data_IF_790359901293
#
_entry.id   IF_790359901293
#
_cell.length_a   1.000
_cell.length_b   1.000
_cell.length_c   1.000
_cell.angle_alpha   90.00
_cell.angle_beta   90.00
_cell.angle_gamma   90.00
#
_symmetry.space_group_name_H-M   'P 1'
#
loop_
_entity.id
_entity.type
_entity.pdbx_description
1 polymer ?
#
# COMPACT_ATOMS: atom_id res chain seq x y z
N UNK A 1 -51.11 58.90 -30.57
CA UNK A 1 -49.86 58.98 -30.79
C UNK A 1 -49.20 58.09 -29.93
N UNK A 2 -49.26 56.96 -30.20
CA UNK A 2 -48.76 55.48 -29.72
C UNK A 2 -47.38 55.05 -30.26
N UNK A 3 -46.26 55.16 -29.82
CA UNK A 3 -44.57 54.94 -29.69
C UNK A 3 -44.57 53.19 -29.69
N UNK A 4 -44.65 52.87 -30.79
CA UNK A 4 -43.78 51.37 -30.83
C UNK A 4 -42.20 51.38 -30.18
N UNK A 5 -41.72 50.74 -29.05
CA UNK A 5 -40.84 49.99 -28.65
C UNK A 5 -40.81 48.64 -28.90
N UNK A 6 -39.85 48.38 -30.20
CA UNK A 6 -39.29 46.61 -31.12
C UNK A 6 -38.28 46.87 -29.99
N UNK A 7 -38.26 45.53 -28.75
CA UNK A 7 -37.16 45.34 -28.05
C UNK A 7 -36.62 44.13 -29.06
N UNK A 8 -35.38 44.11 -29.53
CA UNK A 8 -34.77 43.26 -30.69
C UNK A 8 -34.45 42.45 -29.02
N UNK A 9 -34.70 40.87 -29.36
CA UNK A 9 -34.31 39.95 -28.89
C UNK A 9 -32.87 39.40 -29.79
N UNK A 10 -31.69 39.37 -28.96
CA UNK A 10 -30.11 38.73 -29.40
C UNK A 10 -30.15 37.66 -29.08
N UNK A 11 -30.31 36.72 -29.73
CA UNK A 11 -30.54 35.01 -29.25
C UNK A 11 -29.10 35.24 -29.92
N UNK A 12 -28.01 34.98 -28.72
CA UNK A 12 -26.58 34.27 -29.01
C UNK A 12 -26.99 32.79 -29.11
N UNK A 13 -26.25 32.02 -30.16
CA UNK A 13 -26.05 30.96 -30.52
C UNK A 13 -25.24 30.23 -29.75
N UNK A 14 -25.58 29.54 -28.52
CA UNK A 14 -24.84 28.52 -27.70
C UNK A 14 -23.80 27.94 -28.62
N UNK A 15 -22.41 28.37 -28.35
CA UNK A 15 -21.70 27.13 -28.95
C UNK A 15 -21.38 26.06 -28.49
N UNK A 16 -22.64 25.23 -28.32
CA UNK A 16 -21.67 23.84 -27.74
C UNK A 16 -20.39 23.28 -28.31
N UNK A 17 -19.58 23.24 -27.72
CA UNK A 17 -18.67 22.77 -27.60
C UNK A 17 -18.44 21.47 -27.57
N UNK A 18 -18.59 20.36 -28.25
CA UNK A 18 -18.88 18.87 -28.25
C UNK A 18 -17.10 18.46 -28.52
N UNK A 19 -16.62 18.79 -27.57
CA UNK A 19 -15.16 18.53 -27.81
C UNK A 19 -15.62 16.58 -28.15
N UNK A 20 -15.32 16.95 -29.38
CA UNK A 20 -14.73 15.42 -30.14
C UNK A 20 -13.72 15.21 -29.18
N UNK A 21 -13.82 13.96 -28.24
CA UNK A 21 -12.44 13.19 -28.26
C UNK A 21 -12.09 12.38 -29.27
N UNK A 22 -11.28 13.22 -30.09
CA UNK A 22 -10.35 11.98 -31.13
C UNK A 22 -9.81 11.19 -30.36
N UNK A 23 -10.37 9.80 -30.95
CA UNK A 23 -9.67 8.98 -30.10
C UNK A 23 -7.99 8.65 -31.45
N UNK A 24 -7.10 9.29 -31.37
CA UNK A 24 -6.31 9.66 -31.61
C UNK A 24 -5.86 8.12 -31.53
N UNK A 25 -5.62 7.43 -32.28
CA UNK A 25 -4.85 6.22 -32.37
C UNK A 25 -3.76 5.91 -31.85
N UNK A 26 -4.02 5.45 -30.31
CA UNK A 26 -3.55 4.81 -29.55
C UNK A 26 -3.01 3.23 -29.85
N UNK A 27 -1.90 3.92 -30.35
CA UNK A 27 -0.90 2.37 -30.44
C UNK A 27 0.10 2.75 -29.41
N UNK A 28 0.36 1.58 -28.66
CA UNK A 28 1.25 1.22 -27.55
C UNK A 28 2.48 0.02 -28.10
N UNK A 29 3.53 0.83 -28.29
CA UNK A 29 4.33 -0.58 -28.20
C UNK A 29 4.85 -1.31 -27.17
N UNK A 30 5.25 -0.73 -25.65
CA UNK A 30 5.54 -1.22 -25.12
C UNK A 30 4.27 -1.55 -23.31
N UNK A 31 3.67 -1.15 -23.61
CA UNK A 31 2.27 -1.95 -22.63
C UNK A 31 1.71 -2.97 -22.98
N UNK A 32 1.43 -3.58 -22.15
CA UNK A 32 1.01 -5.18 -22.66
C UNK A 32 -0.39 -4.95 -21.87
N UNK A 33 -1.38 -4.36 -20.60
CA UNK A 33 -2.33 -3.62 -20.38
C UNK A 33 -2.29 -2.54 -19.19
N UNK A 34 -3.64 -2.30 -18.74
CA UNK A 34 -3.56 -1.54 -17.59
C UNK A 34 -4.88 -1.93 -17.01
N UNK A 35 -4.40 -2.28 -15.28
CA UNK A 35 -5.74 -2.25 -14.66
C UNK A 35 -5.51 -0.83 -13.20
N UNK A 36 -7.04 -0.88 -13.48
CA UNK A 36 -7.70 0.02 -12.58
C UNK A 36 -8.31 -0.84 -11.58
N UNK A 37 -8.18 -0.41 -10.14
CA UNK A 37 -9.13 -1.43 -9.18
C UNK A 37 -9.65 -1.48 -7.74
N UNK A 38 -10.21 -1.92 -7.35
CA UNK A 38 -10.54 -1.99 -6.09
C UNK A 38 -10.69 -3.43 -5.60
N UNK A 39 -10.46 -3.33 -4.09
CA UNK A 39 -10.12 -4.98 -3.58
C UNK A 39 -10.73 -5.13 -2.36
N UNK A 40 -11.29 -5.88 -1.76
CA UNK A 40 -11.00 -6.10 -0.17
C UNK A 40 -10.28 -7.07 -0.04
N UNK A 41 -9.62 -7.14 1.17
CA UNK A 41 -9.04 -7.81 2.18
C UNK A 41 -9.26 -8.66 3.35
N UNK A 42 -9.02 -10.15 3.19
CA UNK A 42 -9.92 -10.83 4.10
C UNK A 42 -8.67 -11.86 4.75
N UNK A 43 -8.23 -12.07 6.43
CA UNK A 43 -7.81 -13.52 7.32
C UNK A 43 -8.46 -14.06 7.61
N UNK A 44 -8.85 -15.38 6.65
CA UNK A 44 -9.22 -16.33 7.18
C UNK A 44 -8.59 -17.47 8.86
N UNK A 45 -9.42 -17.42 9.44
CA UNK A 45 -8.89 -18.42 10.53
C UNK A 45 -8.48 -19.70 10.42
N UNK A 46 -7.32 -20.10 10.95
CA UNK A 46 -6.32 -21.43 10.66
C UNK A 46 -7.54 -22.74 11.01
N UNK A 47 -8.24 -22.38 11.98
CA UNK A 47 -8.93 -23.64 12.16
C UNK A 47 -10.17 -23.36 11.93
N UNK A 48 -11.04 -22.45 11.36
CA UNK A 48 -12.14 -22.25 11.18
C UNK A 48 -12.09 -21.70 9.50
N UNK A 49 -13.51 -21.27 9.45
CA UNK A 49 -13.65 -20.45 8.06
C UNK A 49 -13.90 -19.46 8.32
N UNK A 50 -13.80 -18.83 9.60
CA UNK A 50 -14.51 -17.12 9.97
C UNK A 50 -13.24 -16.52 9.07
N UNK A 51 -13.51 -15.55 8.81
CA UNK A 51 -12.68 -14.70 7.89
C UNK A 51 -12.94 -13.08 8.82
N UNK A 52 -11.58 -12.43 8.76
CA UNK A 52 -11.72 -10.88 9.71
C UNK A 52 -11.25 -10.36 8.45
N UNK A 53 -12.35 -8.80 8.16
CA UNK A 53 -11.79 -8.15 6.76
C UNK A 53 -10.42 -7.36 7.51
N UNK A 54 -9.46 -7.34 6.92
CA UNK A 54 -8.25 -6.69 7.11
C UNK A 54 -8.42 -5.11 6.27
N UNK A 55 -8.95 -5.00 5.08
CA UNK A 55 -9.18 -3.81 4.60
C UNK A 55 -9.77 -3.14 3.44
N UNK A 56 -10.26 -2.29 2.93
CA UNK A 56 -10.48 -2.18 1.54
C UNK A 56 -9.47 -1.39 0.70
N UNK A 57 -9.01 -1.46 -0.33
CA UNK A 57 -7.92 -0.57 -1.25
C UNK A 57 -8.42 -0.71 -2.81
N UNK A 58 -7.73 0.14 -3.32
CA UNK A 58 -7.96 0.71 -4.66
C UNK A 58 -5.97 0.87 -4.87
N UNK A 59 -6.17 0.11 -6.00
CA UNK A 59 -4.86 -0.12 -6.83
C UNK A 59 -5.38 0.88 -8.39
N UNK A 60 -3.85 0.93 -9.51
CA UNK A 60 -3.60 0.96 -10.81
C UNK A 60 -2.33 0.63 -10.84
N UNK A 61 -2.12 -0.09 -11.98
CA UNK A 61 -1.26 -0.84 -12.79
C UNK A 61 -1.04 -0.74 -14.19
N UNK A 62 0.22 -0.53 -14.84
CA UNK A 62 0.82 -0.32 -16.46
C UNK A 62 1.92 -1.52 -16.07
N UNK A 63 0.96 -2.64 -16.85
CA UNK A 63 1.88 -3.94 -17.01
C UNK A 63 2.90 -3.70 -18.72
N UNK A 64 3.88 -3.61 -18.42
CA UNK A 64 5.45 -3.50 -19.71
C UNK A 64 5.55 -5.08 -20.65
N UNK A 65 5.40 -4.68 -21.67
CA UNK A 65 5.47 -5.90 -21.92
C UNK A 65 7.16 -6.54 -22.17
N UNK A 66 7.83 -7.68 -22.36
CA UNK A 66 8.77 -7.92 -22.66
C UNK A 66 9.77 -6.93 -23.61
N UNK A 67 11.03 -6.52 -22.73
CA UNK A 67 12.14 -5.48 -23.56
C UNK A 67 11.23 -4.29 -23.73
N UNK A 68 10.33 -4.13 -23.20
CA UNK A 68 9.45 -2.52 -23.45
C UNK A 68 9.94 -1.68 -21.92
N UNK A 69 9.66 -0.39 -22.29
CA UNK A 69 9.58 0.39 -20.98
C UNK A 69 8.93 1.92 -21.06
N UNK A 70 8.11 1.96 -19.99
CA UNK A 70 7.40 2.56 -19.17
C UNK A 70 7.76 3.38 -18.33
N UNK A 71 7.91 5.23 -18.42
CA UNK A 71 8.03 5.76 -17.55
C UNK A 71 7.32 7.21 -17.14
N UNK A 72 7.60 7.47 -16.14
CA UNK A 72 6.32 8.90 -15.58
C UNK A 72 5.13 8.54 -15.26
N UNK A 73 4.69 7.79 -14.97
CA UNK A 73 3.60 7.05 -14.81
C UNK A 73 2.90 8.07 -13.78
N UNK A 74 1.31 7.91 -14.47
CA UNK A 74 0.52 9.12 -13.45
C UNK A 74 -1.24 8.58 -13.68
N UNK A 75 -1.85 8.57 -12.74
CA UNK A 75 -3.38 8.34 -12.66
C UNK A 75 -3.82 9.51 -12.46
N UNK A 76 -4.79 10.06 -12.91
CA UNK A 76 -5.75 10.88 -12.94
C UNK A 76 -7.44 10.90 -12.44
N UNK A 77 -7.61 11.51 -11.98
CA UNK A 77 -9.31 11.31 -11.58
C UNK A 77 -10.14 12.89 -11.29
N UNK A 78 -11.18 13.19 -11.68
CA UNK A 78 -11.71 14.23 -10.74
C UNK A 78 -11.65 14.48 -9.24
N UNK A 79 -12.17 13.46 -9.43
CA UNK A 79 -12.15 13.29 -7.35
C UNK A 79 -10.32 13.50 -6.39
N UNK A 80 -9.12 12.60 -6.95
CA UNK A 80 -8.42 12.06 -6.44
C UNK A 80 -7.47 13.32 -6.97
N UNK A 81 -7.48 14.14 -8.04
CA UNK A 81 -5.94 14.39 -8.65
C UNK A 81 -5.03 13.33 -9.65
N UNK A 82 -4.26 13.87 -8.99
CA UNK A 82 -2.98 13.20 -9.79
C UNK A 82 -2.19 12.04 -8.82
N UNK A 83 -2.20 11.04 -8.72
CA UNK A 83 -1.37 9.86 -8.47
C UNK A 83 -0.20 9.55 -9.29
N UNK A 84 1.11 9.18 -8.87
CA UNK A 84 2.29 9.09 -9.29
C UNK A 84 2.68 7.46 -9.21
N UNK A 85 2.83 6.78 -10.38
CA UNK A 85 3.17 5.36 -10.66
C UNK A 85 4.50 4.69 -9.89
N UNK A 86 4.81 4.72 -9.15
CA UNK A 86 6.23 3.91 -8.97
C UNK A 86 7.00 2.57 -9.65
N UNK A 87 8.00 3.08 -10.22
CA UNK A 87 8.52 2.63 -11.15
C UNK A 87 9.34 1.09 -10.97
N UNK A 88 8.45 0.04 -11.38
CA UNK A 88 9.35 -1.35 -11.11
C UNK A 88 9.37 -2.02 -12.74
N UNK A 89 10.96 -2.87 -12.96
CA UNK A 89 11.44 -3.55 -14.56
C UNK A 89 9.73 -3.97 -15.15
N UNK A 90 9.15 -4.64 -14.84
CA UNK A 90 7.84 -4.83 -15.59
C UNK A 90 6.40 -4.36 -14.99
N UNK A 91 6.05 -3.50 -14.23
CA UNK A 91 5.18 -2.94 -13.75
C UNK A 91 5.14 -1.86 -13.31
N UNK A 92 4.47 -0.86 -13.48
CA UNK A 92 4.13 0.32 -12.52
C UNK A 92 3.03 0.00 -12.03
N UNK A 93 3.29 0.82 -10.09
CA UNK A 93 2.01 0.29 -9.41
C UNK A 93 1.86 1.53 -8.68
N UNK A 94 0.89 2.14 -8.59
CA UNK A 94 0.48 3.14 -7.72
C UNK A 94 -1.33 2.59 -6.97
N UNK A 95 -1.21 3.21 -5.40
CA UNK A 95 -2.40 1.95 -4.78
C UNK A 95 -2.74 3.93 -3.83
N UNK A 96 -3.87 3.53 -3.69
CA UNK A 96 -4.83 4.49 -2.70
C UNK A 96 -5.14 4.67 -1.19
N UNK A 97 -3.79 3.54 -0.69
CA UNK A 97 -4.61 3.51 0.80
C UNK A 97 -5.15 2.18 0.98
N UNK A 98 -5.54 2.46 2.64
CA UNK A 98 -6.60 1.18 3.21
C UNK A 98 -7.43 1.96 3.94
N UNK A 99 -8.09 1.04 3.74
CA UNK A 99 -9.89 1.54 4.72
C UNK A 99 -10.77 0.75 5.09
N UNK A 100 -11.33 0.82 6.23
CA UNK A 100 -12.00 -0.14 7.09
C UNK A 100 -13.54 -0.50 5.92
N UNK A 101 -13.65 0.45 5.54
CA UNK A 101 -15.39 -0.17 4.91
C UNK A 101 -15.10 0.62 2.77
N UNK A 102 -16.06 -0.21 2.64
CA UNK A 102 -16.45 0.32 1.08
C UNK A 102 -16.58 1.58 0.91
N UNK A 103 -17.64 2.27 1.63
CA UNK A 103 -17.78 3.85 1.66
C UNK A 103 -17.09 4.88 1.93
N UNK A 104 -15.87 4.42 2.63
CA UNK A 104 -14.77 5.36 2.88
C UNK A 104 -13.76 5.55 1.11
N UNK A 105 -13.55 4.05 0.91
CA UNK A 105 -12.78 3.74 -0.18
C UNK A 105 -13.81 4.32 -1.56
N UNK A 106 -14.91 4.30 -1.89
CA UNK A 106 -15.60 4.78 -2.57
C UNK A 106 -15.94 6.49 -2.66
N UNK A 107 -15.69 7.15 -1.53
CA UNK A 107 -15.74 8.48 -1.67
C UNK A 107 -14.42 9.14 -1.72
N UNK A 108 -13.33 8.59 -1.81
CA UNK A 108 -12.05 8.92 -2.25
C UNK A 108 -11.66 8.56 -3.63
N UNK A 109 -12.22 7.27 -4.13
CA UNK A 109 -12.10 6.56 -5.30
C UNK A 109 -12.85 6.18 -5.89
N UNK A 110 -13.85 7.21 -6.23
CA UNK A 110 -15.03 6.69 -6.94
C UNK A 110 -15.07 6.19 -8.09
N UNK A 111 -16.34 5.29 -8.62
CA UNK A 111 -16.11 4.58 -9.32
C UNK A 111 -16.27 5.93 -10.69
N UNK A 112 -15.95 5.90 -11.73
CA UNK A 112 -15.66 6.55 -13.30
C UNK A 112 -14.25 6.51 -14.33
N UNK A 113 -14.15 7.84 -14.41
CA UNK A 113 -13.35 7.90 -15.60
C UNK A 113 -11.80 7.54 -14.96
N UNK A 114 -11.18 7.01 -14.99
CA UNK A 114 -9.38 7.63 -14.68
C UNK A 114 -8.55 7.44 -16.12
N UNK A 115 -7.53 8.50 -15.96
CA UNK A 115 -7.15 8.84 -16.93
C UNK A 115 -5.55 8.47 -16.42
N UNK A 116 -4.82 7.35 -17.38
CA UNK A 116 -3.52 7.01 -17.27
C UNK A 116 -2.73 7.85 -18.12
N UNK A 117 -1.75 8.42 -18.02
CA UNK A 117 -0.71 9.06 -18.60
C UNK A 117 0.84 8.68 -18.24
N UNK A 118 1.26 8.28 -19.40
CA UNK A 118 2.74 8.18 -19.59
C UNK A 118 3.88 8.03 -20.28
N UNK A 119 4.53 7.42 -20.30
CA UNK A 119 5.72 7.61 -21.48
C UNK A 119 6.77 6.20 -21.93
N UNK A 120 6.59 5.81 -22.77
CA UNK A 120 7.24 5.15 -23.58
C UNK A 120 8.60 5.29 -24.00
N UNK A 121 9.37 4.07 -24.38
CA UNK A 121 10.35 3.94 -24.69
C UNK A 121 11.19 5.20 -25.39
N UNK A 122 10.08 5.10 -26.73
CA UNK A 122 10.70 5.89 -27.91
C UNK A 122 10.20 7.29 -27.78
N UNK A 123 9.73 7.54 -27.12
CA UNK A 123 9.36 9.15 -26.22
C UNK A 123 7.87 9.37 -26.15
N UNK A 124 7.35 8.68 -26.62
CA UNK A 124 5.59 9.06 -26.86
C UNK A 124 4.83 9.02 -25.93
N UNK A 125 4.51 10.14 -25.85
CA UNK A 125 3.29 10.21 -24.55
C UNK A 125 2.02 9.56 -24.95
N UNK A 126 1.32 8.58 -24.23
CA UNK A 126 -0.06 7.70 -24.02
C UNK A 126 -1.13 8.13 -23.07
N UNK A 127 -2.08 8.66 -23.20
CA UNK A 127 -3.15 9.22 -22.44
C UNK A 127 -4.42 8.23 -22.83
N UNK A 128 -4.45 7.04 -21.82
CA UNK A 128 -5.65 6.31 -21.73
C UNK A 128 -6.59 6.27 -20.93
N UNK A 129 -7.46 6.91 -21.25
CA UNK A 129 -9.05 6.42 -20.13
C UNK A 129 -9.19 5.25 -19.82
N UNK A 130 -9.60 4.42 -19.01
CA UNK A 130 -10.19 3.42 -18.48
C UNK A 130 -11.51 3.37 -17.13
N UNK A 131 -12.19 3.15 -17.33
CA UNK A 131 -13.37 3.61 -16.90
C UNK A 131 -13.83 2.22 -15.82
N UNK A 132 -13.24 2.66 -14.41
CA UNK A 132 -14.34 2.25 -13.42
C UNK A 132 -15.41 1.77 -12.56
N UNK A 133 -16.16 1.29 -13.72
CA UNK A 133 -17.59 1.06 -13.53
C UNK A 133 -17.60 -0.16 -13.49
N UNK A 134 -18.74 -0.43 -12.82
CA UNK A 134 -19.86 -1.87 -13.16
C UNK A 134 -20.89 -1.67 -14.35
N UNK A 135 -20.65 -2.67 -14.98
CA UNK A 135 -21.06 -2.48 -16.47
C UNK A 135 -23.17 -1.69 -16.32
N UNK A 136 -23.50 -1.74 -15.17
CA UNK A 136 -24.88 -1.99 -15.17
C UNK A 136 -25.27 -0.45 -14.44
N UNK A 137 -24.62 -0.20 -13.42
CA UNK A 137 -25.68 0.98 -12.78
C UNK A 137 -24.54 1.67 -11.50
N UNK A 138 -23.49 1.87 -12.37
CA UNK A 138 -21.93 2.52 -11.54
C UNK A 138 -21.46 2.14 -10.28
N UNK A 139 -21.94 1.15 -9.84
CA UNK A 139 -21.73 0.59 -8.02
C UNK A 139 -20.34 -0.21 -8.15
N UNK A 140 -19.56 0.09 -6.94
CA UNK A 140 -18.94 -0.69 -6.63
C UNK A 140 -19.08 -2.74 -6.25
N UNK A 141 -18.64 -3.49 -7.18
CA UNK A 141 -19.00 -5.06 -7.29
C UNK A 141 -18.32 -5.76 -6.90
N UNK A 142 -17.72 -5.74 -5.32
CA UNK A 142 -16.85 -6.87 -4.80
C UNK A 142 -17.42 -7.76 -4.63
N UNK A 143 -16.43 -9.05 -4.69
CA UNK A 143 -17.67 -9.95 -5.18
C UNK A 143 -17.17 -10.66 -3.61
N UNK A 144 -18.09 -12.37 -3.37
CA UNK A 144 -17.41 -12.62 -2.30
C UNK A 144 -16.60 -13.36 -2.12
N UNK A 145 -16.06 -13.07 -0.68
CA UNK A 145 -15.00 -13.26 -0.53
C UNK A 145 -14.55 -15.43 -0.56
N UNK A 146 -13.59 -15.60 -0.94
CA UNK A 146 -13.22 -16.90 -1.35
C UNK A 146 -13.21 -17.97 0.12
N UNK A 147 -13.61 -18.70 0.65
CA UNK A 147 -12.93 -19.48 1.81
C UNK A 147 -12.11 -20.54 1.34
N UNK A 148 -11.36 -20.59 1.79
CA UNK A 148 -9.88 -21.29 1.77
C UNK A 148 -10.26 -22.78 2.12
N UNK A 149 -9.96 -24.30 1.54
CA UNK A 149 -9.58 -25.02 2.08
C UNK A 149 -8.31 -26.05 1.83
N UNK A 150 -7.21 -26.55 2.52
CA UNK A 150 -6.44 -27.30 2.39
C UNK A 150 -7.10 -28.76 2.48
N UNK A 151 -6.34 -29.21 1.57
CA UNK A 151 -6.47 -31.21 1.58
C UNK A 151 -5.27 -31.55 0.91
N UNK A 152 -5.05 -32.96 1.11
CA UNK A 152 -3.64 -33.79 0.92
C UNK A 152 -5.00 -35.31 0.77
N UNK A 153 -3.93 -36.07 0.01
CA UNK A 153 -4.90 -37.26 -0.98
C UNK A 153 -6.11 -36.92 -1.20
N UNK A 154 -6.79 -35.88 -1.22
CA UNK A 154 -8.16 -35.80 -1.31
C UNK A 154 -8.99 -35.79 0.12
N UNK A 155 -8.35 -35.29 0.98
CA UNK A 155 -8.77 -35.24 2.38
C UNK A 155 -8.60 -34.04 3.24
N UNK A 156 -9.47 -33.57 3.38
CA UNK A 156 -9.75 -32.11 4.35
C UNK A 156 -8.18 -32.03 5.18
N UNK A 157 -7.49 -31.42 5.52
CA UNK A 157 -6.02 -31.51 6.07
C UNK A 157 -6.11 -29.72 6.82
N UNK A 158 -5.60 -29.99 8.58
CA UNK A 158 -5.72 -28.32 9.24
C UNK A 158 -4.39 -27.93 8.58
N UNK A 159 -4.59 -26.45 8.94
CA UNK A 159 -3.23 -25.75 8.38
C UNK A 159 -2.25 -25.73 9.16
N UNK A 160 -2.30 -26.15 10.75
CA UNK A 160 -1.07 -26.73 11.19
C UNK A 160 -0.15 -28.32 10.89
N UNK A 161 -0.97 -29.08 10.18
CA UNK A 161 -0.61 -30.48 9.58
C UNK A 161 -0.12 -30.59 8.39
N UNK A 162 0.12 -29.97 7.36
CA UNK A 162 0.56 -29.98 5.99
C UNK A 162 2.01 -31.03 5.86
N UNK A 163 1.68 -32.30 5.39
CA UNK A 163 2.68 -33.14 4.83
C UNK A 163 3.48 -32.47 3.85
N UNK A 164 5.28 -32.35 4.19
CA UNK A 164 5.71 -31.73 3.14
C UNK A 164 6.32 -32.46 2.04
N UNK A 165 5.44 -34.24 1.99
CA UNK A 165 6.09 -34.51 1.21
C UNK A 165 4.82 -35.37 0.31
N UNK A 166 4.40 -34.98 0.45
CA UNK A 166 2.83 -34.78 -0.39
C UNK A 166 2.11 -33.73 -0.84
N UNK A 167 1.50 -33.62 -2.18
CA UNK A 167 1.23 -32.49 -2.76
C UNK A 167 -0.15 -31.80 -2.17
N UNK A 168 -0.34 -30.80 -2.03
CA UNK A 168 -1.56 -29.79 -1.43
C UNK A 168 -2.03 -29.49 -2.72
N UNK A 169 -3.43 -29.65 -2.35
CA UNK A 169 -5.02 -29.26 -3.47
C UNK A 169 -5.06 -28.07 -2.64
N UNK A 170 -5.44 -27.03 -3.37
CA UNK A 170 -5.73 -25.68 -2.37
C UNK A 170 -7.59 -25.56 -2.88
N UNK A 171 -8.56 -25.55 -2.45
CA UNK A 171 -9.82 -25.23 -2.81
C UNK A 171 -10.32 -24.10 -2.47
N UNK A 172 -11.72 -23.32 -2.87
CA UNK A 172 -12.27 -22.66 -2.43
C UNK A 172 -13.40 -22.76 -3.07
N UNK A 173 -14.43 -22.15 -2.03
CA UNK A 173 -15.54 -21.72 -2.16
C UNK A 173 -16.13 -21.48 -3.76
N UNK A 174 -17.22 -21.66 -4.78
CA UNK A 174 -16.93 -21.54 -6.16
C UNK A 174 -17.54 -19.64 -6.03
N UNK A 175 -16.86 -19.51 -7.14
CA UNK A 175 -16.95 -18.04 -7.84
C UNK A 175 -18.21 -17.75 -8.04
N UNK A 176 -19.25 -17.63 -7.52
CA UNK A 176 -20.53 -17.53 -8.44
C UNK A 176 -21.00 -16.26 -9.30
N UNK A 177 -20.31 -15.52 -8.68
CA UNK A 177 -20.19 -13.90 -8.95
C UNK A 177 -19.82 -13.91 -10.74
N UNK A 178 -18.65 -14.98 -11.15
CA UNK A 178 -17.68 -14.29 -12.04
C UNK A 178 -18.42 -15.33 -13.16
N UNK A 179 -18.05 -14.84 -14.44
CA UNK A 179 -18.71 -15.05 -15.53
C UNK A 179 -17.53 -15.22 -16.46
N UNK A 180 -17.45 -15.19 -17.68
CA UNK A 180 -17.51 -15.30 -18.94
C UNK A 180 -17.03 -13.70 -19.57
N UNK A 181 -16.31 -13.23 -20.27
CA UNK A 181 -16.06 -12.16 -20.68
C UNK A 181 -16.97 -12.27 -22.12
N UNK A 182 -18.06 -11.01 -21.96
CA UNK A 182 -18.77 -11.13 -23.32
C UNK A 182 -18.19 -10.36 -24.54
N UNK A 183 -16.69 -10.18 -24.28
CA UNK A 183 -16.33 -9.67 -25.28
C UNK A 183 -14.66 -10.81 -26.23
N UNK A 184 -14.76 -11.89 -25.13
CA UNK A 184 -13.97 -12.89 -25.37
C UNK A 184 -12.60 -12.19 -25.63
N UNK A 185 -12.22 -11.25 -24.28
CA UNK A 185 -10.96 -10.77 -23.73
C UNK A 185 -10.27 -11.78 -23.05
N UNK A 186 -10.80 -11.79 -21.61
CA UNK A 186 -10.47 -12.17 -20.37
C UNK A 186 -11.97 -12.51 -19.63
N UNK A 187 -11.93 -13.82 -19.18
CA UNK A 187 -13.09 -13.98 -18.37
C UNK A 187 -12.78 -13.59 -16.96
N UNK A 188 -13.51 -13.74 -15.53
CA UNK A 188 -13.60 -13.25 -14.80
C UNK A 188 -12.31 -14.19 -14.13
N UNK A 189 -11.35 -13.64 -12.91
CA UNK A 189 -10.24 -14.55 -12.84
C UNK A 189 -10.17 -15.43 -11.19
N UNK A 190 -9.59 -16.42 -11.20
CA UNK A 190 -9.30 -16.54 -9.97
C UNK A 190 -7.80 -16.35 -9.62
N UNK A 191 -6.88 -15.36 -8.84
CA UNK A 191 -5.74 -16.09 -8.44
C UNK A 191 -5.79 -16.46 -7.20
N UNK A 192 -4.66 -17.65 -7.37
CA UNK A 192 -3.93 -18.48 -6.34
C UNK A 192 -2.86 -18.49 -5.78
N UNK A 193 -2.23 -17.65 -4.88
CA UNK A 193 -0.52 -17.41 -4.81
C UNK A 193 -0.19 -18.02 -3.52
N UNK A 194 0.85 -18.89 -3.43
CA UNK A 194 1.28 -19.45 -2.40
C UNK A 194 2.66 -18.48 -1.67
N UNK A 195 2.79 -17.94 -1.21
CA UNK A 195 4.50 -17.01 -0.44
C UNK A 195 4.85 -17.96 0.61
N UNK A 196 6.06 -17.86 1.35
CA UNK A 196 6.78 -18.27 2.45
C UNK A 196 6.54 -16.53 3.02
N UNK A 197 6.57 -16.71 4.56
CA UNK A 197 6.63 -15.61 5.13
C UNK A 197 8.03 -14.51 5.09
N UNK A 198 8.45 -14.52 4.84
CA UNK A 198 9.69 -13.63 4.21
C UNK A 198 9.17 -12.82 2.61
N UNK A 199 7.95 -13.21 2.06
CA UNK A 199 7.78 -12.39 0.94
C UNK A 199 7.97 -13.08 -0.30
N UNK A 200 8.84 -14.28 -0.74
CA UNK A 200 8.82 -14.83 -1.79
C UNK A 200 7.71 -15.75 -1.88
N UNK A 201 7.46 -15.32 -3.43
CA UNK A 201 6.15 -15.99 -4.31
C UNK A 201 7.16 -17.32 -4.41
N UNK A 202 6.08 -18.53 -4.16
CA UNK A 202 6.91 -19.70 -4.59
C UNK A 202 6.03 -20.34 -5.35
N UNK A 203 4.62 -19.85 -5.47
CA UNK A 203 3.58 -20.74 -6.65
C UNK A 203 2.73 -19.16 -6.56
N UNK A 204 2.28 -19.48 -8.29
CA UNK A 204 1.34 -18.08 -8.56
C UNK A 204 0.53 -19.23 -9.93
N UNK A 205 -1.06 -19.02 -9.68
CA UNK A 205 -2.04 -19.93 -10.81
C UNK A 205 -1.51 -19.33 -12.10
N UNK A 206 -0.64 -17.99 -12.10
CA UNK A 206 -0.76 -17.55 -13.62
C UNK A 206 -1.28 -16.16 -13.56
N UNK A 207 -0.95 -15.42 -15.04
CA UNK A 207 -2.03 -14.58 -16.00
C UNK A 207 -2.09 -14.27 -16.98
N UNK A 208 -3.46 -14.48 -17.45
CA UNK A 208 -4.16 -14.49 -18.85
C UNK A 208 -2.86 -14.10 -19.93
N UNK A 209 -2.56 -12.99 -19.48
CA UNK A 209 -1.32 -12.49 -20.51
C UNK A 209 -0.38 -13.13 -20.89
N UNK A 210 0.32 -13.68 -20.05
CA UNK A 210 1.15 -14.33 -19.79
C UNK A 210 1.57 -15.00 -21.05
N UNK A 211 0.71 -15.85 -21.29
CA UNK A 211 0.61 -16.74 -22.81
C UNK A 211 0.68 -18.36 -21.45
N UNK A 212 0.73 -18.43 -20.60
CA UNK A 212 0.53 -19.55 -19.67
C UNK A 212 -0.78 -19.85 -18.63
N UNK A 213 -0.64 -20.71 -18.44
CA UNK A 213 -2.10 -21.39 -17.43
C UNK A 213 -2.70 -20.48 -16.92
N UNK A 214 -4.06 -20.12 -16.29
CA UNK A 214 -4.44 -19.18 -15.45
C UNK A 214 -5.81 -19.78 -15.04
N UNK A 215 -6.12 -19.56 -13.85
CA UNK A 215 -7.20 -19.48 -13.22
C UNK A 215 -8.76 -18.54 -14.05
N UNK A 216 -10.11 -19.13 -13.99
CA UNK A 216 -10.61 -18.32 -14.37
C UNK A 216 -12.16 -18.54 -12.90
N UNK A 217 -13.17 -17.80 -13.28
CA UNK A 217 -14.26 -18.25 -12.42
C UNK A 217 -14.75 -19.73 -12.60
N UNK A 218 -14.45 -20.23 -13.14
CA UNK A 218 -14.76 -21.48 -13.58
C UNK A 218 -14.57 -22.96 -12.62
N UNK A 219 -12.93 -22.37 -11.90
CA UNK A 219 -11.93 -23.31 -11.41
C UNK A 219 -12.34 -23.02 -9.91
N UNK A 220 -11.97 -24.17 -9.03
CA UNK A 220 -12.43 -24.15 -8.00
C UNK A 220 -11.29 -24.87 -7.25
N UNK A 221 -10.06 -25.68 -7.65
CA UNK A 221 -9.05 -25.54 -6.92
C UNK A 221 -7.68 -25.32 -7.45
N UNK A 222 -6.32 -25.49 -6.86
CA UNK A 222 -5.09 -25.96 -7.63
C UNK A 222 -4.18 -26.72 -6.80
N UNK A 223 -3.56 -27.47 -7.32
CA UNK A 223 -2.30 -28.61 -6.64
C UNK A 223 -0.86 -27.66 -6.81
N UNK A 224 -0.53 -27.52 -5.74
CA UNK A 224 0.66 -27.11 -5.29
C UNK A 224 2.14 -27.99 -5.31
N UNK A 225 2.53 -28.72 -5.91
CA UNK A 225 3.69 -29.71 -6.26
C UNK A 225 4.53 -29.70 -4.43
N UNK A 226 4.89 -30.58 -3.42
CA UNK A 226 5.03 -30.87 -2.65
C UNK A 226 6.69 -30.42 -2.38
N UNK A 227 7.45 -30.40 -3.70
CA UNK A 227 9.13 -30.12 -4.07
C UNK A 227 9.03 -28.48 -3.74
N UNK A 228 7.93 -27.42 -3.22
CA UNK A 228 7.95 -26.69 -3.18
C UNK A 228 8.08 -26.29 -1.54
N UNK A 229 7.76 -27.44 -0.85
CA UNK A 229 7.45 -26.97 0.20
C UNK A 229 8.59 -27.66 1.51
N UNK A 230 9.10 -26.86 2.55
CA UNK A 230 10.00 -27.44 3.39
C UNK A 230 9.99 -27.67 4.34
N UNK A 231 9.80 -28.95 4.99
CA UNK A 231 9.43 -29.05 5.99
C UNK A 231 9.85 -28.20 8.21
N UNK A 232 8.38 -28.16 8.33
CA UNK A 232 8.39 -27.07 9.64
C UNK A 232 8.45 -25.78 9.53
N UNK A 233 8.33 -25.56 8.02
CA UNK A 233 8.21 -23.44 7.66
C UNK A 233 6.78 -23.14 7.56
N UNK A 234 6.56 -21.98 7.66
CA UNK A 234 4.97 -21.26 8.11
C UNK A 234 4.65 -20.86 6.04
N UNK A 235 3.74 -20.96 5.67
CA UNK A 235 3.47 -20.75 4.14
C UNK A 235 2.53 -19.19 4.31
N UNK A 236 1.68 -18.42 3.84
CA UNK A 236 0.39 -18.12 3.36
C UNK A 236 -0.06 -18.80 1.92
N UNK A 237 -1.26 -18.83 1.80
CA UNK A 237 -2.23 -18.89 1.02
C UNK A 237 -2.95 -17.58 0.56
N UNK A 238 -2.75 -16.81 -0.52
CA UNK A 238 -3.96 -16.33 -1.12
C UNK A 238 -5.08 -16.50 -2.21
N UNK A 239 -5.96 -16.40 -2.01
CA UNK A 239 -7.27 -17.12 -2.92
C UNK A 239 -7.95 -15.55 -3.30
N UNK A 240 -7.59 -14.87 -5.01
CA UNK A 240 -8.48 -13.74 -5.08
C UNK A 240 -9.53 -14.15 -5.87
N UNK A 241 -10.80 -13.51 -6.06
CA UNK A 241 -12.00 -13.88 -6.55
C UNK A 241 -11.81 -11.91 -7.47
N UNK A 242 -11.65 -12.27 -8.68
CA UNK A 242 -11.71 -10.82 -9.46
C UNK A 242 -12.42 -11.04 -10.71
N UNK A 243 -13.74 -10.35 -10.42
CA UNK A 243 -14.47 -9.36 -11.61
C UNK A 243 -13.24 -8.63 -12.49
N UNK A 244 -14.03 -8.87 -13.66
CA UNK A 244 -13.20 -8.32 -14.54
C UNK A 244 -14.08 -7.49 -15.77
N UNK A 245 -13.76 -6.24 -16.04
CA UNK A 245 -14.75 -5.53 -17.27
C UNK A 245 -13.47 -4.90 -17.81
N UNK A 246 -13.53 -5.88 -19.15
CA UNK A 246 -12.20 -5.75 -19.92
C UNK A 246 -12.60 -4.70 -21.24
N UNK A 247 -11.56 -4.06 -21.62
CA UNK A 247 -11.92 -3.18 -22.88
C UNK A 247 -10.61 -3.25 -23.96
N UNK A 248 -10.93 -2.05 -24.75
CA UNK A 248 -9.52 -2.15 -25.85
C UNK A 248 -9.39 -0.23 -26.03
N UNK A 249 -8.68 0.09 -25.63
CA UNK A 249 -8.26 2.03 -26.08
C UNK A 249 -7.05 1.79 -27.35
N UNK A 250 -7.04 1.58 -28.33
CA UNK A 250 -6.58 1.14 -29.71
C UNK A 250 -6.05 0.36 -29.18
N UNK A 251 -4.85 -0.26 -29.05
CA UNK A 251 -4.56 -1.82 -29.07
C UNK A 251 -3.90 -1.73 -27.83
N UNK A 252 -4.38 -1.22 -26.89
CA UNK A 252 -4.38 -1.07 -25.42
C UNK A 252 -5.13 -1.90 -24.53
N UNK A 253 -4.89 -3.20 -24.05
CA UNK A 253 -5.90 -3.56 -22.94
C UNK A 253 -6.12 -3.19 -21.84
N UNK A 254 -7.55 -2.61 -21.45
CA UNK A 254 -7.52 -1.74 -20.75
C UNK A 254 -8.76 -2.56 -19.67
N UNK A 255 -8.43 -2.70 -18.08
CA UNK A 255 -9.06 -4.01 -17.25
C UNK A 255 -9.61 -2.91 -16.18
N UNK A 256 -10.52 -2.71 -15.78
CA UNK A 256 -11.23 -2.43 -14.72
C UNK A 256 -11.40 -3.44 -13.71
N UNK A 257 -11.31 -3.76 -12.47
CA UNK A 257 -11.55 -4.77 -11.54
C UNK A 257 -11.64 -4.54 -10.21
N UNK A 258 -12.76 -5.50 -9.71
CA UNK A 258 -13.57 -5.59 -8.14
C UNK A 258 -13.01 -7.34 -7.65
N UNK A 259 -12.23 -6.80 -6.60
CA UNK A 259 -11.78 -8.39 -6.03
C UNK A 259 -12.46 -8.57 -4.67
N UNK A 260 -12.19 -9.42 -4.18
CA UNK A 260 -12.26 -9.91 -2.97
C UNK A 260 -11.14 -11.18 -2.80
N UNK A 261 -10.06 -10.93 -1.87
CA UNK A 261 -9.21 -11.84 -1.61
C UNK A 261 -9.04 -12.44 -0.12
N UNK A 262 -8.97 -13.45 -0.01
CA UNK A 262 -8.65 -14.21 1.59
C UNK A 262 -6.98 -14.90 1.15
N UNK A 263 -6.58 -14.42 2.39
CA UNK A 263 -4.97 -15.13 2.72
C UNK A 263 -5.37 -16.06 4.35
N UNK A 264 -4.88 -17.04 4.08
CA UNK A 264 -4.56 -18.63 5.64
C UNK A 264 -3.28 -18.86 5.24
N UNK A 265 -3.22 -18.61 6.51
CA UNK A 265 -1.83 -19.06 6.76
C UNK A 265 -1.84 -21.13 6.66
N UNK A 266 -0.54 -21.07 6.81
CA UNK A 266 -0.05 -22.81 7.39
C UNK A 266 0.68 -23.16 7.32
N UNK A 267 1.08 -24.11 8.09
CA UNK A 267 2.54 -24.99 8.01
C UNK A 267 2.33 -26.12 8.18
N UNK A 268 4.18 -26.34 7.33
CA UNK A 268 4.18 -27.83 7.47
C UNK A 268 4.72 -28.30 8.47
N UNK A 269 4.20 -29.74 8.56
CA UNK A 269 5.18 -30.73 9.71
C UNK A 269 6.25 -31.01 9.17
N UNK A 270 7.21 -30.85 10.82
CA UNK A 270 8.52 -30.58 11.39
C UNK A 270 8.84 -29.72 12.12
N UNK A 271 10.45 -29.36 12.12
CA UNK A 271 10.72 -29.06 13.73
C UNK A 271 10.35 -27.51 12.88
N UNK A 272 9.69 -26.91 13.77
CA UNK A 272 9.38 -25.31 13.71
C UNK A 272 10.51 -24.74 13.68
N UNK A 273 11.17 -23.72 12.72
CA UNK A 273 12.15 -23.40 12.10
C UNK A 273 12.17 -21.66 12.69
N UNK A 274 10.86 -21.59 12.56
CA UNK A 274 10.01 -19.95 12.21
C UNK A 274 8.67 -19.50 13.37
N UNK A 275 8.25 -19.03 13.64
CA UNK A 275 6.83 -18.38 14.31
C UNK A 275 5.59 -19.38 13.84
N UNK A 276 4.68 -19.33 14.45
CA UNK A 276 3.48 -19.88 14.00
C UNK A 276 2.69 -19.06 12.98
N UNK A 277 2.82 -17.97 12.58
CA UNK A 277 1.81 -17.15 11.95
C UNK A 277 3.03 -16.23 11.04
N UNK A 278 2.52 -16.12 9.73
CA UNK A 278 3.30 -14.98 8.67
C UNK A 278 1.97 -13.40 9.53
N UNK A 279 3.18 -13.01 10.20
CA UNK A 279 3.19 -11.55 10.14
C UNK A 279 2.63 -10.56 8.71
N UNK A 280 1.38 -10.84 8.88
CA UNK A 280 0.55 -9.84 7.73
C UNK A 280 1.97 -8.52 7.21
N UNK A 281 2.94 -8.79 6.50
CA UNK A 281 3.95 -7.72 5.98
C UNK A 281 3.12 -6.34 6.28
N UNK A 282 3.81 -5.40 6.89
CA UNK A 282 3.27 -4.03 6.98
C UNK A 282 3.41 -3.71 5.24
N UNK A 283 1.57 -3.27 4.81
CA UNK A 283 1.53 -2.83 3.59
C UNK A 283 2.67 -1.96 3.38
N UNK A 284 3.52 -1.61 2.73
CA UNK A 284 4.58 -0.93 2.62
C UNK A 284 3.81 0.60 1.87
N UNK A 285 3.57 1.73 2.97
CA UNK A 285 3.27 2.90 2.67
C UNK A 285 3.96 3.27 1.56
N UNK A 286 4.07 3.32 0.14
CA UNK A 286 4.84 3.68 -0.71
C UNK A 286 5.25 4.88 -0.55
N UNK A 287 6.41 5.26 -0.21
CA UNK A 287 7.44 6.71 0.14
C UNK A 287 6.73 7.88 -1.28
N UNK A 288 5.89 7.05 -2.22
CA UNK A 288 5.21 8.03 -3.36
C UNK A 288 3.90 8.47 -3.39
N UNK A 289 3.17 8.53 -2.17
CA UNK A 289 1.68 8.50 -2.26
C UNK A 289 1.81 9.77 -1.20
N UNK A 290 2.28 10.45 -1.16
CA UNK A 290 2.20 11.77 -0.26
C UNK A 290 1.47 12.75 -1.43
N UNK A 291 1.09 13.05 -2.68
CA UNK A 291 1.30 14.08 -3.29
C UNK A 291 -0.72 13.75 -3.59
N UNK A 292 -1.24 13.72 -2.48
CA UNK A 292 -2.68 14.04 -2.19
C UNK A 292 -2.88 15.24 -2.67
N UNK A 293 -3.26 15.95 -3.48
CA UNK A 293 -3.96 17.61 -3.45
C UNK A 293 -5.31 17.02 -2.98
N UNK A 294 -6.01 17.05 -1.66
CA UNK A 294 -7.23 17.07 -1.26
C UNK A 294 -7.93 18.27 -2.28
N UNK A 295 -8.52 17.55 -3.23
CA UNK A 295 -9.74 18.94 -4.02
C UNK A 295 -11.23 19.16 -3.05
N UNK A 296 -10.08 20.22 -2.24
CA UNK A 296 -10.86 21.38 -1.06
C UNK A 296 -10.72 22.91 -1.75
N UNK A 297 -11.63 23.42 -2.07
CA UNK A 297 -11.50 24.63 -2.83
C UNK A 297 -10.72 25.68 -1.66
N UNK A 298 -9.15 24.68 -1.58
CA UNK A 298 -8.43 25.82 -0.76
C UNK A 298 -7.04 24.83 -1.41
N UNK A 299 -5.91 24.98 -2.37
CA UNK A 299 -5.05 24.08 -2.18
C UNK A 299 -3.97 24.76 -0.95
N UNK A 300 -3.58 23.82 0.09
CA UNK A 300 -2.83 23.92 0.89
C UNK A 300 -1.51 23.76 0.56
N UNK A 301 -0.71 24.89 1.55
CA UNK A 301 0.93 24.82 0.83
C UNK A 301 1.42 23.34 1.32
N UNK A 302 2.55 23.40 0.56
CA UNK A 302 3.59 22.34 0.79
C UNK A 302 3.98 21.97 2.31
N UNK A 303 4.05 21.27 2.60
CA UNK A 303 4.96 21.13 4.44
C UNK A 303 6.28 20.78 4.04
N UNK A 304 7.25 22.01 3.87
CA UNK A 304 8.48 21.44 3.87
C UNK A 304 9.42 20.80 4.81
N UNK A 305 9.09 20.99 6.32
CA UNK A 305 9.91 20.19 7.09
C UNK A 305 8.76 19.69 8.14
N UNK A 306 9.27 19.14 9.52
CA UNK A 306 8.58 18.87 10.63
C UNK A 306 9.86 19.02 11.77
N UNK A 307 9.38 19.73 12.88
CA UNK A 307 10.08 20.09 14.39
C UNK A 307 9.26 19.73 14.81
N UNK A 308 9.85 18.66 15.87
CA UNK A 308 9.38 18.36 17.15
C UNK A 308 9.56 18.68 18.31
N UNK A 309 8.75 20.14 19.29
CA UNK A 309 9.87 20.22 19.58
C UNK A 309 9.14 20.14 21.21
N UNK A 310 10.62 19.60 22.12
CA UNK A 310 10.49 18.94 23.39
C UNK A 310 10.84 20.39 24.26
N UNK A 311 9.90 20.40 25.50
CA UNK A 311 10.25 21.42 26.86
C UNK A 311 10.91 20.89 27.45
N UNK A 312 11.63 21.56 28.07
CA UNK A 312 12.54 20.97 29.33
C UNK A 312 12.80 22.01 30.37
N UNK A 313 12.88 21.99 31.53
CA UNK A 313 12.72 22.36 32.80
C UNK A 313 14.35 23.39 32.49
N UNK A 314 14.54 24.23 32.77
CA UNK A 314 15.80 25.20 33.28
C UNK A 314 17.32 24.13 33.36
N UNK A 315 17.03 23.52 34.20
CA UNK A 315 18.22 21.97 34.75
C UNK A 315 18.63 20.94 33.95
N UNK A 316 17.50 20.45 33.19
CA UNK A 316 17.66 19.53 32.01
C UNK A 316 17.50 20.18 30.61
N UNK A 317 17.59 21.59 30.55
CA UNK A 317 17.87 22.21 29.10
C UNK A 317 19.22 21.69 28.55
N UNK A 318 20.17 22.01 29.68
CA UNK A 318 21.85 22.11 28.99
C UNK A 318 21.94 20.32 29.01
N UNK A 319 21.69 19.53 29.41
CA UNK A 319 21.47 18.10 29.68
C UNK A 319 21.19 17.62 28.35
N UNK A 320 19.84 17.71 28.24
CA UNK A 320 18.89 17.83 26.71
C UNK A 320 19.79 17.92 25.36
N UNK A 321 20.67 19.33 25.36
CA UNK A 321 21.23 20.01 24.13
C UNK A 321 23.10 18.87 24.10
N UNK A 322 23.38 18.45 25.56
CA UNK A 322 24.37 17.58 25.41
C UNK A 322 24.21 16.27 25.34
N UNK A 323 22.84 15.56 25.24
CA UNK A 323 21.82 14.19 25.13
C UNK A 323 21.82 14.35 23.25
N UNK A 324 21.36 15.48 22.53
CA UNK A 324 20.69 15.32 21.30
C UNK A 324 22.42 16.11 20.24
N UNK A 325 22.92 16.93 20.95
CA UNK A 325 24.13 17.18 20.29
C UNK A 325 25.30 16.56 20.23
N UNK A 326 25.61 16.19 21.45
CA UNK A 326 27.19 15.33 21.49
C UNK A 326 27.01 14.11 21.87
N UNK A 327 26.18 13.13 22.45
CA UNK A 327 26.02 11.78 22.98
C UNK A 327 25.47 11.36 21.98
N UNK A 328 23.99 11.68 21.27
CA UNK A 328 23.64 11.23 19.69
C UNK A 328 24.25 11.78 18.32
N UNK A 329 25.36 12.93 18.55
CA UNK A 329 26.14 13.66 17.48
C UNK A 329 25.33 13.72 16.02
N UNK A 330 23.61 14.40 16.66
CA UNK A 330 22.96 14.96 15.95
C UNK A 330 23.50 15.96 15.16
N UNK A 331 23.46 16.59 13.94
CA UNK A 331 24.27 18.45 13.39
C UNK A 331 22.66 18.70 13.85
N UNK A 332 23.30 19.85 14.74
CA UNK A 332 22.76 21.32 14.80
C UNK A 332 22.38 22.03 13.77
N UNK A 333 21.10 22.52 13.57
CA UNK A 333 20.68 23.16 12.65
C UNK A 333 20.17 24.61 13.11
N UNK A 334 19.76 24.93 14.32
CA UNK A 334 19.49 25.78 14.52
C UNK A 334 20.38 25.76 16.40
N UNK A 335 20.55 27.52 16.56
CA UNK A 335 21.28 27.37 17.86
C UNK A 335 20.78 28.89 18.69
N UNK A 336 20.26 28.88 19.63
CA UNK A 336 20.41 29.90 20.32
C UNK A 336 19.93 30.05 22.00
N UNK A 337 20.00 30.95 22.65
CA UNK A 337 20.14 30.13 24.08
C UNK A 337 19.29 29.58 25.00
N UNK A 338 17.93 29.58 24.11
CA UNK A 338 16.48 29.16 24.67
C UNK A 338 16.18 27.74 23.93
N UNK A 339 16.80 27.73 22.75
CA UNK A 339 16.21 26.58 21.99
C UNK A 339 17.44 26.09 21.02
N UNK A 340 17.41 24.66 20.83
CA UNK A 340 18.60 23.90 19.68
C UNK A 340 17.67 23.24 19.21
N UNK A 341 17.89 23.41 17.73
CA UNK A 341 17.45 22.10 16.73
C UNK A 341 18.01 21.51 15.79
N UNK A 342 17.94 20.09 16.21
CA UNK A 342 19.04 18.56 15.72
C UNK A 342 18.17 18.25 14.21
N UNK A 343 18.88 17.98 13.52
CA UNK A 343 18.83 17.17 12.32
C UNK A 343 18.47 15.75 12.45
N UNK A 344 17.30 14.90 12.22
CA UNK A 344 16.64 13.58 12.06
C UNK A 344 16.88 13.03 11.21
N UNK A 345 16.51 13.72 9.68
CA UNK A 345 16.96 13.49 8.38
C UNK A 345 16.38 14.82 7.78
N UNK A 346 16.29 14.84 6.33
CA UNK A 346 16.50 15.55 5.49
C UNK A 346 14.83 16.65 5.23
N UNK A 347 13.87 15.76 6.11
CA UNK A 347 12.46 17.03 6.46
C UNK A 347 12.69 16.51 8.03
N UNK A 348 13.15 16.02 8.99
CA UNK A 348 12.61 15.96 10.37
C UNK A 348 13.55 15.99 11.48
N UNK A 349 13.09 16.80 11.98
CA UNK A 349 13.97 17.65 13.12
C UNK A 349 13.60 17.57 14.57
N UNK A 350 14.26 17.69 15.33
CA UNK A 350 13.93 17.52 17.45
C UNK A 350 14.45 18.84 17.59
N UNK A 351 13.72 19.41 18.00
CA UNK A 351 13.62 20.90 19.13
C UNK A 351 14.04 20.74 20.64
N UNK A 352 15.33 20.97 21.08
CA UNK A 352 14.95 20.90 22.40
C UNK A 352 14.83 22.23 22.71
N UNK A 353 13.57 23.06 23.88
CA UNK A 353 13.34 24.06 24.58
C UNK A 353 13.19 24.66 25.99
N UNK A 354 14.19 25.49 26.22
CA UNK A 354 13.87 26.27 27.54
C UNK A 354 12.98 26.28 27.93
N UNK A 355 11.96 25.91 28.95
CA UNK A 355 10.90 26.63 29.59
C UNK A 355 11.14 27.88 30.28
N UNK A 356 10.28 29.13 29.70
CA UNK A 356 10.24 30.32 30.02
C UNK A 356 8.93 30.88 31.15
N UNK A 357 9.11 31.51 32.22
CA UNK A 357 7.93 31.67 32.93
C UNK A 357 7.16 32.69 32.39
N UNK A 358 6.14 32.16 32.28
CA UNK A 358 4.99 32.74 31.74
C UNK A 358 4.50 31.84 30.42
N UNK A 359 5.89 30.96 30.10
CA UNK A 359 5.68 29.89 28.98
C UNK A 359 4.10 29.25 28.64
N UNK A 360 3.88 29.53 27.48
CA UNK A 360 2.44 28.46 27.17
C UNK A 360 2.82 26.93 27.67
N UNK A 361 3.66 25.98 27.27
CA UNK A 361 3.93 24.92 27.28
C UNK A 361 5.31 24.71 28.90
N UNK A 362 4.83 23.15 29.25
CA UNK A 362 5.61 22.80 30.84
C UNK A 362 6.16 21.66 30.59
N UNK A 363 7.44 21.45 31.08
CA UNK A 363 8.08 20.21 30.83
C UNK A 363 6.76 19.04 31.44
N UNK A 364 7.16 17.69 31.21
CA UNK A 364 6.26 17.39 31.97
C UNK A 364 6.94 15.73 31.84
N UNK A 365 7.47 15.23 32.97
CA UNK A 365 8.32 13.94 32.94
C UNK A 365 7.57 12.64 32.68
N UNK A 366 5.77 12.75 32.85
CA UNK A 366 4.94 11.94 32.38
C UNK A 366 4.07 11.57 31.12
N UNK A 367 5.43 12.00 29.99
CA UNK A 367 4.89 12.78 28.70
C UNK A 367 4.28 11.06 28.61
N UNK A 368 3.38 11.05 27.32
CA UNK A 368 3.19 10.35 25.86
C UNK A 368 3.42 11.01 24.94
N UNK A 369 4.76 11.43 24.93
CA UNK A 369 5.30 11.54 23.64
C UNK A 369 6.41 10.75 23.54
N UNK A 370 6.59 10.01 22.39
CA UNK A 370 7.40 9.05 22.27
C UNK A 370 8.45 9.80 20.71
N UNK A 371 9.41 9.86 21.02
CA UNK A 371 10.13 9.86 19.51
C UNK A 371 10.83 8.50 18.89
N UNK A 372 10.61 8.30 17.63
CA UNK A 372 10.81 7.15 17.18
C UNK A 372 11.51 7.98 15.92
N UNK A 373 12.65 6.84 16.17
CA UNK A 373 13.71 6.96 14.87
C UNK A 373 13.97 5.84 14.29
N UNK A 374 13.71 5.85 13.04
CA UNK A 374 13.87 4.56 12.24
C UNK A 374 15.59 4.29 11.26
N UNK A 375 15.96 3.69 11.87
CA UNK A 375 17.41 2.93 11.02
C UNK A 375 17.34 1.60 10.97
N UNK A 376 18.00 1.33 9.64
CA UNK A 376 18.79 0.05 9.11
C UNK A 376 19.63 -0.61 9.99
N UNK A 377 20.37 0.25 10.73
CA UNK A 377 21.29 -0.06 11.63
C UNK A 377 21.31 0.01 12.91
N UNK A 378 19.97 -0.86 13.54
CA UNK A 378 19.53 -0.21 15.23
C UNK A 378 20.42 -1.07 15.84
N UNK A 379 20.87 -2.43 15.76
CA UNK A 379 22.05 -2.88 16.38
C UNK A 379 23.49 -1.93 16.47
N UNK A 380 23.61 -1.49 15.71
CA UNK A 380 25.02 -0.31 15.67
C UNK A 380 24.68 0.66 16.54
N UNK A 381 23.45 1.15 16.40
CA UNK A 381 22.86 2.55 17.46
C UNK A 381 22.77 1.57 18.90
N UNK A 382 22.30 0.99 18.87
CA UNK A 382 22.54 0.40 20.35
C UNK A 382 23.77 -0.27 20.78
N UNK A 383 24.77 -0.57 19.88
CA UNK A 383 25.97 -0.73 20.77
C UNK A 383 26.77 0.60 20.85
N UNK A 384 26.53 1.87 20.09
CA UNK A 384 27.43 3.16 20.13
C UNK A 384 26.50 2.97 21.45
N UNK A 385 25.12 3.33 21.60
CA UNK A 385 24.37 3.93 22.98
C UNK A 385 25.26 3.00 24.30
N UNK A 386 25.40 1.65 24.04
CA UNK A 386 25.81 0.85 25.37
C UNK A 386 27.44 1.67 25.81
N UNK A 387 28.05 2.05 25.02
CA UNK A 387 29.39 2.65 25.02
C UNK A 387 28.92 4.12 25.34
N UNK A 388 28.22 4.60 24.94
CA UNK A 388 27.94 5.74 25.44
C UNK A 388 27.83 6.12 27.13
N UNK A 389 29.00 6.08 28.19
CA UNK A 389 28.02 5.86 29.28
C UNK A 389 27.14 6.27 30.24
N UNK A 390 26.54 7.89 29.71
CA UNK A 390 25.88 9.40 30.14
C UNK A 390 24.42 8.41 29.36
N UNK A 391 23.83 7.78 28.58
CA UNK A 391 22.48 7.43 28.04
C UNK A 391 21.91 6.25 28.64
N UNK A 392 20.86 6.56 29.33
CA UNK A 392 20.21 5.64 29.98
C UNK A 392 19.74 4.68 29.27
N UNK A 393 19.51 3.69 29.10
CA UNK A 393 18.55 2.12 28.64
C UNK A 393 17.39 2.23 29.06
N UNK A 394 16.31 2.78 28.69
CA UNK A 394 14.79 2.10 29.42
C UNK A 394 14.75 0.44 28.92
N UNK A 395 14.46 0.20 27.65
CA UNK A 395 14.71 -1.08 27.21
C UNK A 395 15.76 -1.67 26.76
N UNK A 396 16.43 -2.86 26.85
CA UNK A 396 17.22 -3.62 25.81
C UNK A 396 16.55 -3.84 24.70
N UNK A 397 17.46 -4.13 23.40
CA UNK A 397 17.17 -4.21 22.26
C UNK A 397 16.55 -5.59 22.26
N UNK A 398 14.93 -5.79 21.14
CA UNK A 398 14.73 -6.70 21.31
C UNK A 398 13.41 -6.90 20.04
N UNK A 399 13.05 -8.16 19.64
CA UNK A 399 12.15 -8.40 18.36
C UNK A 399 10.96 -8.24 18.96
N UNK A 400 9.88 -7.01 18.44
CA UNK A 400 8.73 -6.57 18.68
C UNK A 400 7.93 -8.13 18.68
N UNK A 401 7.21 -8.66 19.22
CA UNK A 401 5.72 -9.59 19.11
C UNK A 401 4.91 -9.05 18.46
N UNK A 402 4.68 -7.61 18.33
CA UNK A 402 3.14 -7.40 17.82
C UNK A 402 3.55 -6.67 17.01
N UNK A 403 4.40 -6.04 16.39
CA UNK A 403 4.98 -5.61 15.11
C UNK A 403 6.53 -5.73 14.70
N UNK A 404 6.93 -5.91 13.46
CA UNK A 404 8.30 -6.45 12.35
C UNK A 404 9.10 -5.65 13.04
N UNK A 405 9.30 -5.42 14.27
CA UNK A 405 10.48 -4.37 14.41
C UNK A 405 11.40 -5.51 15.11
N UNK A 406 12.38 -4.41 15.07
CA UNK A 406 13.58 -4.78 16.08
C UNK A 406 14.09 -3.13 16.86
N UNK A 407 13.57 -3.29 18.32
CA UNK A 407 13.98 -2.00 18.43
C UNK A 407 14.79 -2.11 20.24
N UNK A 408 15.16 -0.84 20.45
CA UNK A 408 15.68 -0.57 21.80
C UNK A 408 14.78 0.92 21.90
N UNK A 409 15.07 1.18 23.84
CA UNK A 409 14.13 2.73 24.00
C UNK A 409 15.04 2.93 24.82
N UNK A 410 15.38 4.35 25.23
CA UNK A 410 16.52 5.12 25.92
C UNK A 410 15.31 6.16 26.24
N UNK A 411 16.21 6.84 27.58
CA UNK A 411 15.93 7.96 28.23
C UNK A 411 15.92 9.03 27.99
N UNK A 412 15.81 10.10 27.23
CA UNK A 412 16.40 11.60 27.21
C UNK A 412 16.31 12.59 28.97
N UNK A 413 17.63 13.25 28.85
CA UNK A 413 17.32 14.05 30.56
C UNK A 413 16.09 14.65 30.98
N UNK A 414 15.19 15.30 30.01
CA UNK A 414 13.46 15.53 30.30
C UNK A 414 12.61 14.60 30.38
N UNK A 415 12.97 12.76 30.57
CA UNK A 415 12.29 12.00 30.36
C UNK A 415 11.30 10.98 29.55
N UNK A 416 11.46 11.96 28.22
CA UNK A 416 10.90 11.60 26.76
C UNK A 416 11.47 10.11 26.54
N UNK A 417 10.65 9.26 26.13
CA UNK A 417 11.28 8.17 25.28
C UNK A 417 11.57 8.24 24.34
N UNK A 418 12.92 7.82 23.56
CA UNK A 418 13.46 7.90 22.45
C UNK A 418 13.79 6.51 22.25
N UNK A 419 12.97 6.09 20.57
CA UNK A 419 12.64 4.41 20.54
C UNK A 419 13.93 4.53 18.81
N UNK A 420 14.53 3.71 19.03
CA UNK A 420 15.49 3.37 17.70
C UNK A 420 14.78 2.10 17.45
N UNK A 421 14.24 2.10 16.19
CA UNK A 421 13.80 0.80 15.39
C UNK A 421 14.49 0.64 14.56
N UNK A 422 14.17 -0.98 13.86
CA UNK A 422 14.52 -0.86 12.14
C UNK A 422 13.31 -1.86 12.07
N UNK A 423 12.77 -2.10 10.08
CA UNK A 423 11.61 -2.73 9.98
C UNK A 423 12.56 -4.29 9.81
N UNK A 424 11.64 -5.08 10.44
CA UNK A 424 12.59 -6.48 10.19
C UNK A 424 12.42 -7.01 8.94
N UNK A 425 11.15 -7.19 8.17
CA UNK A 425 10.74 -7.54 6.96
C UNK A 425 10.51 -5.99 5.89
N UNK A 426 11.23 -5.01 5.29
CA UNK A 426 10.36 -4.25 4.45
C UNK A 426 9.86 -4.49 3.06
#
# INVERSE_FOLDING_TARGET
>A
MIRNWLVALFILPALTLTACAQDADVNSEDTQFLVVGKTVNYRQDRNSTDQDMINYHFFAEIFVKDGGHVTNGTLSNAAIGTMKFADHPSTLETHGGRYNNEQDLDALYPNGEYLFEYKEKNGKMLRIPVVLSNKDDGKTRIPASPIITLMQNGMKVASNAIDPDKDLNISWTPFNEGAADENGFVDDLVFAVVGNCKGEKISHSGVPFGGGAHLTYADSDVTISKDLFNPGEVYQVSVEHAVMDTNYVGNVPTIATYAATSFLDFNTSGENIGGLDCTPLPVQMDKGQTDRSLKGTMELPTIDEQITMLYYSADDFDKAVQFYGTDLQLETTYNDAWVKIYKLNEGAFVGVVRESDGGFHKPNKDSAVMISIVSKSVDDWYSAILNAKNIKIEKEIYDNQSAPIRAFLIRDPGGYTVEFFEWLNP
#
